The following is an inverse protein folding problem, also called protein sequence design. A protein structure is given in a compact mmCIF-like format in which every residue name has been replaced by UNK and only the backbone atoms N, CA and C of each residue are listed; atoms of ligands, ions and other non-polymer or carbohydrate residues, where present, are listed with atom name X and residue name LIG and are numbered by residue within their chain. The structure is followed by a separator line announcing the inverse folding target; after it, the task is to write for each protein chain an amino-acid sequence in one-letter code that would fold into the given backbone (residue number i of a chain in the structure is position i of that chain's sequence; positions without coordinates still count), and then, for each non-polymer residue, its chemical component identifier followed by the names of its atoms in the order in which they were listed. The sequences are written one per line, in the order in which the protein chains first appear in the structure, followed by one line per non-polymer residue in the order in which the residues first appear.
data_IF_249914455110
#
_entry.id   IF_249914455110
#
_cell.length_a   1.000
_cell.length_b   1.000
_cell.length_c   1.000
_cell.angle_alpha   90.00
_cell.angle_beta   90.00
_cell.angle_gamma   90.00
#
_symmetry.space_group_name_H-M   'P 1'
#
loop_
_entity.id
_entity.type
_entity.pdbx_description
1 polymer ?
#
# COMPACT_ATOMS: atom_id res chain seq x y z
N UNK A 1 -11.44 -10.17 -11.61
CA UNK A 1 -11.66 -8.89 -12.81
C UNK A 1 -11.06 -9.66 -14.05
N UNK A 2 -9.70 -9.98 -14.13
CA UNK A 2 -8.63 -9.91 -15.82
C UNK A 2 -9.22 -11.59 -15.68
N UNK A 3 -9.13 -12.89 -14.82
CA UNK A 3 -9.37 -13.90 -15.40
C UNK A 3 -10.53 -13.94 -15.80
N UNK A 4 -11.61 -13.28 -15.28
CA UNK A 4 -12.91 -13.23 -15.91
C UNK A 4 -13.47 -12.07 -17.26
N UNK A 5 -12.56 -11.77 -17.28
CA UNK A 5 -12.38 -10.70 -18.82
C UNK A 5 -12.10 -11.35 -19.81
N UNK A 6 -10.86 -12.63 -19.19
CA UNK A 6 -10.56 -13.04 -20.30
C UNK A 6 -11.54 -14.60 -20.51
N UNK A 7 -12.60 -14.92 -20.01
CA UNK A 7 -13.44 -15.89 -20.24
C UNK A 7 -14.39 -15.30 -20.76
N UNK A 8 -15.42 -13.76 -20.43
CA UNK A 8 -15.87 -13.13 -21.54
C UNK A 8 -15.56 -13.17 -23.05
N UNK A 9 -14.37 -12.40 -22.68
CA UNK A 9 -13.75 -12.10 -24.35
C UNK A 9 -13.92 -13.78 -24.72
N UNK A 10 -12.81 -14.92 -24.55
CA UNK A 10 -13.09 -15.70 -25.10
C UNK A 10 -14.47 -16.62 -25.45
N UNK A 11 -15.25 -16.85 -24.71
CA UNK A 11 -16.21 -17.96 -24.55
C UNK A 11 -17.52 -16.88 -25.65
N UNK A 12 -17.55 -15.44 -25.71
CA UNK A 12 -18.64 -14.49 -26.26
C UNK A 12 -17.97 -13.67 -27.71
N UNK A 13 -17.03 -13.78 -28.23
CA UNK A 13 -15.84 -13.99 -29.39
C UNK A 13 -15.55 -14.69 -30.02
N UNK A 14 -15.06 -14.52 -31.19
CA UNK A 14 -13.82 -15.15 -31.79
C UNK A 14 -12.44 -14.85 -31.71
N UNK A 15 -12.70 -13.80 -30.80
CA UNK A 15 -10.52 -13.45 -30.16
C UNK A 15 -10.59 -15.24 -29.56
N UNK A 16 -9.01 -14.88 -29.70
CA UNK A 16 -8.31 -15.81 -28.73
C UNK A 16 -7.66 -14.62 -27.62
N UNK A 17 -8.06 -15.98 -26.49
CA UNK A 17 -7.81 -14.62 -25.25
C UNK A 17 -6.33 -15.62 -24.62
N UNK A 18 -5.24 -14.65 -23.96
CA UNK A 18 -4.18 -15.14 -22.95
C UNK A 18 -4.28 -14.40 -21.90
N UNK A 19 -3.48 -14.87 -20.74
CA UNK A 19 -3.63 -14.06 -19.89
C UNK A 19 -2.27 -14.56 -19.47
N UNK A 20 -1.05 -13.64 -18.73
CA UNK A 20 -0.32 -14.19 -17.57
C UNK A 20 0.11 -13.08 -16.56
N UNK A 21 0.00 -13.57 -15.43
CA UNK A 21 0.09 -12.71 -14.05
C UNK A 21 1.46 -12.61 -13.60
N UNK A 22 2.05 -11.65 -13.18
CA UNK A 22 3.16 -11.58 -12.17
C UNK A 22 2.67 -10.52 -11.06
N UNK A 23 2.78 -12.00 -9.93
CA UNK A 23 2.73 -11.56 -8.64
C UNK A 23 4.26 -11.13 -7.98
N UNK A 24 3.90 -10.03 -6.93
CA UNK A 24 5.07 -10.16 -5.59
C UNK A 24 4.81 -11.08 -4.39
N UNK A 25 5.92 -11.49 -3.99
CA UNK A 25 6.11 -12.08 -2.83
C UNK A 25 4.90 -11.29 -1.57
N UNK A 26 4.84 -9.97 -1.36
CA UNK A 26 4.56 -9.83 -0.70
C UNK A 26 3.44 -10.32 -0.29
N UNK A 27 2.66 -10.58 0.97
CA UNK A 27 1.42 -10.89 1.27
C UNK A 27 -0.30 -9.29 1.44
N UNK A 28 0.34 -8.35 1.34
CA UNK A 28 -0.29 -7.35 1.74
C UNK A 28 0.27 -6.09 0.68
N UNK A 29 -0.62 -5.51 -0.09
CA UNK A 29 -0.17 -4.06 -0.46
C UNK A 29 1.11 -4.34 -1.74
N UNK A 30 0.95 -5.55 -2.56
CA UNK A 30 1.80 -5.50 -3.48
C UNK A 30 0.95 -5.30 -4.71
N UNK A 31 2.42 -5.36 -5.57
CA UNK A 31 2.17 -4.85 -7.06
C UNK A 31 1.81 -5.98 -7.61
N UNK A 32 0.75 -6.11 -8.26
CA UNK A 32 0.38 -7.41 -9.14
C UNK A 32 -0.13 -6.71 -10.76
N UNK A 33 1.17 -7.34 -11.95
CA UNK A 33 1.11 -7.24 -13.34
C UNK A 33 0.07 -7.91 -13.62
N UNK A 34 -1.32 -7.70 -14.80
CA UNK A 34 -1.65 -8.48 -15.47
C UNK A 34 -1.18 -7.98 -16.85
N UNK A 35 -0.79 -8.96 -17.70
CA UNK A 35 -0.42 -9.00 -18.59
C UNK A 35 -1.52 -10.00 -19.62
N UNK A 36 -2.65 -9.24 -20.50
CA UNK A 36 -3.85 -9.40 -21.51
C UNK A 36 -3.28 -9.54 -22.67
N UNK A 37 -3.59 -10.52 -23.46
CA UNK A 37 -3.81 -10.26 -24.99
C UNK A 37 -4.95 -11.19 -25.95
N UNK A 38 -5.58 -10.31 -26.67
CA UNK A 38 -6.61 -10.69 -27.10
C UNK A 38 -6.63 -10.31 -28.66
N UNK A 39 -7.02 -11.19 -29.51
CA UNK A 39 -6.74 -11.14 -31.14
C UNK A 39 -7.58 -12.20 -31.93
N UNK A 40 -7.71 -12.14 -33.32
CA UNK A 40 -8.45 -13.18 -33.85
C UNK A 40 -7.62 -14.11 -34.50
N UNK A 41 -6.42 -13.94 -33.80
CA UNK A 41 -5.38 -15.09 -34.53
C UNK A 41 -4.50 -15.39 -33.17
N UNK A 42 -4.19 -16.66 -33.21
CA UNK A 42 -4.02 -17.77 -32.17
C UNK A 42 -2.67 -16.75 -31.80
N UNK A 43 -2.59 -17.07 -30.21
CA UNK A 43 -1.27 -15.73 -29.43
C UNK A 43 0.06 -16.91 -28.61
N UNK A 44 0.83 -16.17 -30.01
CA UNK A 44 2.24 -17.64 -29.39
C UNK A 44 2.93 -16.28 -28.67
N UNK A 45 2.62 -15.51 -27.95
CA UNK A 45 3.53 -14.54 -27.80
C UNK A 45 3.68 -14.66 -25.79
N UNK A 46 4.56 -16.00 -25.48
CA UNK A 46 4.83 -16.31 -24.42
C UNK A 46 5.98 -15.80 -23.66
N UNK A 47 5.76 -14.21 -23.48
CA UNK A 47 6.55 -13.29 -22.95
C UNK A 47 5.63 -12.27 -21.85
N UNK A 48 5.97 -11.65 -20.93
CA UNK A 48 5.63 -10.00 -20.59
C UNK A 48 4.98 -9.32 -21.67
N UNK A 49 3.68 -8.59 -21.66
CA UNK A 49 3.85 -7.51 -22.72
C UNK A 49 4.60 -6.26 -22.58
N UNK A 50 5.43 -6.33 -23.86
CA UNK A 50 6.13 -4.95 -23.95
C UNK A 50 6.11 -3.66 -23.99
N UNK A 51 4.49 -3.28 -25.33
CA UNK A 51 4.30 -2.61 -25.67
C UNK A 51 2.35 -2.45 -25.76
N UNK A 52 1.43 -1.87 -24.72
CA UNK A 52 0.48 -1.98 -24.80
C UNK A 52 -0.33 -1.25 -25.17
N UNK A 53 -1.35 -1.45 -25.70
CA UNK A 53 -2.54 -0.48 -26.22
C UNK A 53 -3.62 -0.01 -24.73
N UNK A 54 -3.61 -0.83 -23.88
CA UNK A 54 -4.28 -0.41 -22.55
C UNK A 54 -3.43 -0.67 -20.96
N UNK A 55 -3.47 0.83 -20.64
CA UNK A 55 -2.87 0.57 -19.02
C UNK A 55 -3.95 0.81 -18.37
N UNK A 56 -4.38 -0.19 -16.96
CA UNK A 56 -5.18 0.06 -16.26
C UNK A 56 -4.00 0.02 -14.72
N UNK A 57 -4.31 1.46 -14.43
CA UNK A 57 -3.71 1.25 -12.96
C UNK A 57 -5.03 1.65 -11.79
N UNK A 58 -4.75 0.53 -11.19
CA UNK A 58 -6.07 0.13 -10.15
C UNK A 58 -5.40 0.67 -8.66
N UNK A 59 -4.71 1.35 -8.33
CA UNK A 59 -3.76 2.05 -7.25
C UNK A 59 -3.37 3.39 -7.28
N UNK A 60 -4.05 4.78 -7.30
CA UNK A 60 -2.99 5.78 -7.25
C UNK A 60 -1.74 5.71 -6.87
N UNK A 61 -1.08 5.42 -5.94
CA UNK A 61 -0.02 5.70 -5.01
C UNK A 61 0.82 4.84 -6.09
N UNK A 62 0.61 3.84 -7.32
CA UNK A 62 1.59 3.45 -8.01
C UNK A 62 1.88 4.29 -8.98
N UNK A 63 1.35 5.14 -9.53
CA UNK A 63 1.45 6.03 -9.99
C UNK A 63 2.38 7.56 -9.67
N UNK A 64 2.13 7.18 -8.37
CA UNK A 64 3.35 8.51 -7.41
C UNK A 64 5.04 7.67 -7.49
N UNK A 65 5.14 6.24 -7.62
CA UNK A 65 5.94 5.94 -6.92
C UNK A 65 6.71 4.85 -7.95
N UNK A 66 5.90 3.81 -9.43
CA UNK A 66 6.15 2.90 -9.93
C UNK A 66 6.22 3.52 -11.54
N UNK A 67 7.05 3.12 -12.64
CA UNK A 67 6.91 3.15 -14.07
C UNK A 67 6.03 2.39 -14.41
N UNK A 68 4.89 3.20 -14.49
CA UNK A 68 3.15 2.15 -14.95
C UNK A 68 3.01 2.52 -16.22
N UNK A 69 3.58 3.40 -17.03
CA UNK A 69 3.95 3.74 -18.49
C UNK A 69 4.82 3.30 -19.55
N UNK A 70 5.71 2.37 -18.30
CA UNK A 70 7.15 2.17 -19.62
C UNK A 70 6.72 1.34 -20.56
N UNK A 71 5.77 0.74 -20.72
CA UNK A 71 5.16 -0.52 -21.85
C UNK A 71 4.08 0.96 -22.53
N UNK A 72 3.53 1.44 -21.68
CA UNK A 72 2.87 2.24 -23.28
C UNK A 72 2.76 2.55 -24.77
N UNK A 73 2.03 2.14 -25.49
CA UNK A 73 2.02 1.78 -27.04
C UNK A 73 1.97 4.02 -27.13
N UNK A 74 2.72 4.09 -28.23
CA UNK A 74 1.80 5.26 -29.06
C UNK A 74 0.44 5.02 -29.37
N UNK A 75 -0.37 6.50 -28.62
CA UNK A 75 -2.30 6.35 -28.63
C UNK A 75 -2.59 5.34 -27.78
N UNK A 76 -1.78 4.78 -26.78
CA UNK A 76 -2.60 4.04 -25.59
C UNK A 76 -3.61 4.54 -25.15
N UNK A 77 -4.15 3.95 -24.24
CA UNK A 77 -5.40 4.13 -23.04
C UNK A 77 -4.80 4.08 -21.98
N UNK A 78 -5.01 4.85 -21.02
CA UNK A 78 -4.86 4.77 -19.66
C UNK A 78 -5.72 4.86 -18.43
N UNK A 79 -5.90 3.88 -17.78
CA UNK A 79 -7.46 4.30 -17.01
C UNK A 79 -6.83 4.21 -15.43
N UNK A 80 -7.11 5.01 -14.66
CA UNK A 80 -6.72 5.64 -13.27
C UNK A 80 -8.14 5.32 -12.52
N UNK A 81 -7.49 4.49 -11.35
CA UNK A 81 -8.43 4.85 -10.19
C UNK A 81 -7.44 6.06 -9.47
N UNK A 82 -8.06 7.49 -9.40
CA UNK A 82 -7.67 8.64 -8.81
C UNK A 82 -8.52 8.84 -7.80
N UNK A 83 -8.22 8.91 -6.41
CA UNK A 83 -9.16 9.88 -5.55
C UNK A 83 -9.44 11.27 -6.01
N UNK A 84 -8.87 11.86 -7.46
CA UNK A 84 -9.68 12.69 -7.97
C UNK A 84 -10.37 12.94 -8.75
N UNK A 85 -11.36 14.01 -9.27
CA UNK A 85 -12.03 14.16 -10.06
C UNK A 85 -11.23 13.76 -11.81
N UNK A 86 -12.29 14.48 -12.73
CA UNK A 86 -11.57 14.41 -14.04
C UNK A 86 -10.74 15.96 -14.46
N UNK A 87 -11.60 16.69 -13.60
CA UNK A 87 -10.77 18.41 -14.00
C UNK A 87 -9.46 18.72 -12.92
N UNK A 88 -9.41 17.80 -11.93
CA UNK A 88 -8.34 17.89 -11.06
C UNK A 88 -7.07 16.58 -10.91
N UNK A 89 -7.01 15.32 -11.61
CA UNK A 89 -6.45 14.84 -11.83
C UNK A 89 -4.85 14.60 -12.18
N UNK A 90 -5.13 15.88 -13.31
CA UNK A 90 -4.31 16.05 -14.19
C UNK A 90 -3.26 17.03 -13.80
N UNK A 91 -3.42 17.76 -12.59
CA UNK A 91 -2.66 18.58 -11.66
C UNK A 91 -1.84 17.64 -10.56
N UNK A 92 -2.52 16.42 -10.21
CA UNK A 92 -1.65 15.56 -9.14
C UNK A 92 -0.49 14.54 -9.62
N UNK A 93 -0.70 14.33 -11.33
CA UNK A 93 -0.28 13.44 -11.96
C UNK A 93 1.75 14.08 -12.02
N UNK A 94 2.91 13.14 -11.73
CA UNK A 94 4.01 13.34 -11.43
C UNK A 94 4.57 14.41 -12.66
N UNK A 95 5.16 14.61 -13.05
CA UNK A 95 5.69 15.52 -13.99
C UNK A 95 6.20 14.68 -14.86
N UNK A 96 7.41 13.33 -15.14
CA UNK A 96 7.44 11.98 -15.92
C UNK A 96 6.35 11.53 -16.29
N UNK A 97 4.81 11.04 -15.81
CA UNK A 97 3.56 10.70 -15.84
C UNK A 97 3.33 11.55 -16.96
N UNK A 98 2.76 12.78 -17.04
CA UNK A 98 2.61 14.12 -17.84
C UNK A 98 3.47 14.37 -18.93
N UNK A 99 4.83 14.12 -18.94
CA UNK A 99 5.36 13.92 -20.07
C UNK A 99 4.92 12.42 -20.93
N UNK A 100 5.42 11.50 -20.64
CA UNK A 100 4.86 10.27 -21.12
C UNK A 100 4.03 9.90 -21.90
N UNK A 101 2.47 10.94 -21.25
CA UNK A 101 1.21 10.53 -21.65
C UNK A 101 0.94 11.50 -23.11
N UNK A 102 1.82 12.84 -23.01
CA UNK A 102 2.08 13.99 -24.06
C UNK A 102 2.83 13.23 -25.19
N UNK A 103 4.05 12.94 -24.77
CA UNK A 103 4.70 12.43 -25.97
C UNK A 103 4.15 10.70 -26.26
N UNK A 104 3.58 10.36 -25.90
CA UNK A 104 2.84 9.00 -26.39
C UNK A 104 1.42 9.21 -26.87
N UNK A 105 1.06 10.51 -26.80
CA UNK A 105 0.08 10.68 -27.67
C UNK A 105 -1.97 9.43 -26.27
N UNK A 106 -0.94 9.20 -25.14
CA UNK A 106 -2.05 8.51 -24.22
C UNK A 106 -3.38 9.40 -23.88
N UNK A 107 -4.70 8.82 -24.03
CA UNK A 107 -5.99 9.42 -23.88
C UNK A 107 -6.17 8.67 -22.14
N UNK A 108 -6.64 9.57 -21.75
CA UNK A 108 -6.39 9.39 -19.77
C UNK A 108 -8.28 9.50 -19.64
N UNK A 109 -8.05 8.29 -18.99
CA UNK A 109 -9.53 7.93 -18.15
C UNK A 109 -9.48 8.07 -16.72
N UNK A 110 -10.17 8.45 -16.22
CA UNK A 110 -10.04 8.72 -14.59
C UNK A 110 -12.09 8.14 -13.87
N UNK A 111 -11.57 7.72 -12.60
CA UNK A 111 -12.68 7.13 -11.72
C UNK A 111 -12.22 7.01 -10.68
N UNK A 112 -13.19 7.68 -9.37
CA UNK A 112 -12.82 7.14 -8.06
C UNK A 112 -13.67 5.76 -7.71
N UNK A 113 -13.07 4.65 -7.93
CA UNK A 113 -13.65 3.32 -7.61
C UNK A 113 -13.96 3.23 -6.48
N UNK A 114 -13.67 3.86 -5.62
CA UNK A 114 -13.74 3.49 -4.15
C UNK A 114 -15.08 4.41 -3.76
N UNK A 115 -14.76 5.18 -4.27
CA UNK A 115 -16.39 6.54 -4.03
C UNK A 115 -17.50 5.65 -4.56
N UNK A 116 -17.65 5.05 -6.10
CA UNK A 116 -18.36 4.09 -6.49
C UNK A 116 -18.73 3.10 -5.81
N UNK A 117 -17.78 2.38 -5.29
CA UNK A 117 -18.02 0.73 -4.50
C UNK A 117 -18.71 1.19 -2.99
N UNK A 118 -18.29 1.98 -2.86
CA UNK A 118 -18.93 2.86 -1.48
C UNK A 118 -20.56 2.97 -1.60
N UNK A 119 -20.76 4.04 -2.57
CA UNK A 119 -21.88 4.12 -2.68
C UNK A 119 -22.75 3.08 -3.31
N UNK A 120 -22.37 1.79 -4.02
CA UNK A 120 -23.04 0.59 -4.39
C UNK A 120 -23.39 -0.37 -3.22
N UNK A 121 -22.63 -0.02 -1.96
CA UNK A 121 -22.77 -1.05 -1.11
C UNK A 121 -21.56 -2.23 -0.74
N UNK A 122 -20.47 -2.01 -1.87
CA UNK A 122 -19.61 -3.17 -2.02
C UNK A 122 -18.47 -2.68 -1.02
N UNK A 123 -18.03 -1.77 -0.53
CA UNK A 123 -17.27 -1.36 0.63
C UNK A 123 -15.88 -0.66 -0.46
N UNK A 124 -15.19 -1.78 -0.42
CA UNK A 124 -13.74 -0.78 -0.56
C UNK A 124 -13.49 -2.04 -1.75
N UNK A 125 -14.41 -2.51 -2.72
CA UNK A 125 -14.40 -3.91 -3.68
C UNK A 125 -14.53 -2.85 -5.11
N UNK A 126 -13.35 -2.73 -5.52
CA UNK A 126 -13.37 -1.85 -6.77
C UNK A 126 -13.22 -2.56 -8.22
N UNK A 127 -12.98 -4.33 -7.67
CA UNK A 127 -13.12 -5.05 -8.94
C UNK A 127 -13.68 -4.77 -10.30
N UNK A 128 -15.12 -4.96 -9.60
CA UNK A 128 -16.26 -5.00 -10.86
C UNK A 128 -16.31 -3.46 -11.45
N UNK A 129 -16.15 -2.26 -10.69
CA UNK A 129 -15.91 -1.05 -11.40
C UNK A 129 -15.07 -1.14 -12.45
N UNK A 130 -13.54 -1.34 -11.71
CA UNK A 130 -12.11 -1.10 -13.06
C UNK A 130 -12.68 -2.03 -14.20
N UNK A 131 -13.25 -3.67 -13.64
CA UNK A 131 -13.76 -4.58 -15.02
C UNK A 131 -14.17 -3.84 -15.63
N UNK A 132 -15.42 -2.96 -15.23
CA UNK A 132 -16.76 -2.41 -16.20
C UNK A 132 -15.68 -1.33 -17.07
N UNK A 133 -15.17 -0.35 -16.26
CA UNK A 133 -14.32 0.50 -16.98
C UNK A 133 -13.11 0.08 -18.00
N UNK A 134 -12.75 -0.95 -17.84
CA UNK A 134 -11.58 -1.90 -19.04
C UNK A 134 -12.71 -1.99 -20.17
N UNK A 135 -13.92 -2.75 -20.31
CA UNK A 135 -14.70 -2.87 -21.36
C UNK A 135 -15.16 -1.74 -22.14
N UNK A 136 -15.54 -0.95 -20.99
CA UNK A 136 -15.77 0.52 -21.77
C UNK A 136 -15.18 1.05 -22.61
N UNK A 137 -13.41 1.49 -22.25
CA UNK A 137 -12.15 2.00 -22.85
C UNK A 137 -11.55 1.52 -23.56
N UNK A 138 -11.17 -0.01 -23.18
CA UNK A 138 -9.95 -0.41 -23.89
C UNK A 138 -10.29 -0.69 -25.43
N UNK A 139 -11.01 -0.78 -25.46
CA UNK A 139 -11.41 -0.98 -27.98
C UNK A 139 -11.43 -2.35 -28.05
N UNK A 140 -11.77 -3.28 -27.00
CA UNK A 140 -11.75 -4.74 -27.34
C UNK A 140 -13.01 -4.74 -28.25
N UNK A 141 -13.92 -4.89 -27.23
CA UNK A 141 -15.40 -5.10 -28.31
C UNK A 141 -16.09 -3.41 -27.97
N UNK A 142 -17.15 -3.32 -29.18
CA UNK A 142 -17.83 -2.38 -29.04
C UNK A 142 -18.50 -1.80 -27.76
N UNK A 143 -18.73 -0.78 -27.39
CA UNK A 143 -19.00 -0.52 -26.02
C UNK A 143 -20.40 -0.89 -25.61
N UNK A 144 -21.57 -1.31 -26.62
CA UNK A 144 -22.67 -1.60 -26.19
C UNK A 144 -22.82 -2.75 -26.23
N UNK A 145 -21.77 -4.43 -27.29
CA UNK A 145 -21.61 -5.39 -26.81
C UNK A 145 -20.75 -5.82 -25.41
N UNK A 146 -20.14 -4.46 -25.25
CA UNK A 146 -19.27 -5.27 -23.68
C UNK A 146 -20.16 -4.91 -22.82
N UNK A 147 -21.40 -3.82 -22.46
CA UNK A 147 -22.04 -3.45 -21.66
C UNK A 147 -22.77 -4.70 -21.69
N UNK A 148 -23.47 -5.34 -22.85
CA UNK A 148 -24.70 -6.40 -22.97
C UNK A 148 -23.85 -7.97 -22.36
N UNK A 149 -22.37 -8.18 -22.60
CA UNK A 149 -21.64 -9.08 -21.93
C UNK A 149 -21.37 -9.32 -20.81
N UNK A 150 -21.07 -8.10 -20.06
CA UNK A 150 -21.16 -8.46 -18.48
C UNK A 150 -22.34 -7.84 -17.94
N UNK A 151 -23.20 -7.27 -18.21
CA UNK A 151 -24.86 -7.56 -17.77
C UNK A 151 -25.32 -9.30 -17.59
N UNK A 152 -25.05 -9.77 -19.08
CA UNK A 152 -25.05 -10.85 -19.26
C UNK A 152 -24.28 -12.37 -18.03
N UNK A 153 -22.92 -11.77 -18.13
CA UNK A 153 -21.89 -12.26 -17.13
C UNK A 153 -22.35 -12.11 -15.43
N UNK A 154 -22.76 -11.07 -15.37
CA UNK A 154 -23.34 -10.93 -14.35
C UNK A 154 -24.69 -11.63 -13.69
N UNK A 155 -25.76 -11.60 -14.09
CA UNK A 155 -26.54 -12.92 -14.49
C UNK A 155 -26.06 -13.99 -14.11
N UNK A 156 -25.52 -14.61 -15.16
CA UNK A 156 -24.94 -16.24 -15.05
C UNK A 156 -24.33 -16.54 -13.94
N UNK A 157 -23.69 -15.02 -13.27
CA UNK A 157 -22.56 -15.94 -12.50
C UNK A 157 -23.88 -15.61 -10.58
N UNK A 158 -24.42 -14.53 -10.94
CA UNK A 158 -24.78 -14.01 -9.51
C UNK A 158 -26.75 -14.74 -9.41
N UNK A 159 -27.39 -15.08 -10.82
CA UNK A 159 -28.20 -15.02 -10.96
C UNK A 159 -29.19 -16.21 -9.50
N UNK A 160 -28.41 -17.10 -9.17
CA UNK A 160 -28.44 -17.88 -8.36
C UNK A 160 -28.74 -17.34 -6.71
N UNK A 161 -28.13 -16.12 -6.71
CA UNK A 161 -28.40 -15.28 -5.88
C UNK A 161 -29.63 -14.36 -5.44
N UNK A 162 -30.19 -14.75 -6.51
CA UNK A 162 -32.00 -13.89 -6.60
C UNK A 162 -31.45 -12.53 -7.85
N UNK A 163 -32.87 -11.78 -7.94
CA UNK A 163 -33.27 -11.06 -9.14
C UNK A 163 -32.66 -9.53 -8.32
N UNK A 164 -32.36 -9.53 -7.34
CA UNK A 164 -32.15 -8.31 -6.61
C UNK A 164 -30.68 -8.07 -6.76
N UNK A 165 -29.93 -8.52 -6.18
CA UNK A 165 -28.26 -9.08 -6.03
C UNK A 165 -28.03 -8.73 -7.64
N UNK A 166 -28.92 -9.02 -8.83
CA UNK A 166 -28.29 -9.35 -9.80
C UNK A 166 -28.29 -7.51 -10.53
N UNK A 167 -29.53 -7.12 -10.17
CA UNK A 167 -30.19 -5.74 -10.14
C UNK A 167 -29.12 -4.38 -9.61
N UNK A 168 -28.42 -4.95 -8.14
CA UNK A 168 -28.13 -4.19 -8.01
C UNK A 168 -26.24 -3.91 -8.41
N UNK A 169 -25.87 -4.79 -8.68
CA UNK A 169 -24.58 -5.37 -9.55
C UNK A 169 -24.63 -4.36 -11.34
N UNK A 170 -26.53 -4.70 -11.73
CA UNK A 170 -26.40 -4.05 -12.85
C UNK A 170 -26.24 -2.23 -12.29
N UNK A 171 -26.95 -1.78 -11.95
CA UNK A 171 -27.16 -0.41 -11.33
C UNK A 171 -25.36 0.29 -10.85
N UNK A 172 -24.75 -0.41 -10.34
CA UNK A 172 -23.24 -0.06 -10.27
C UNK A 172 -22.55 -0.37 -11.52
N UNK A 173 -22.92 -1.28 -12.58
CA UNK A 173 -22.39 -0.78 -13.69
C UNK A 173 -22.33 0.25 -14.74
N UNK A 174 -23.70 0.46 -14.69
CA UNK A 174 -24.43 1.94 -15.00
C UNK A 174 -24.14 2.97 -14.47
N UNK A 175 -24.17 3.20 -12.79
CA UNK A 175 -23.23 4.10 -11.66
C UNK A 175 -22.07 4.01 -12.44
N UNK A 176 -21.05 3.09 -12.48
CA UNK A 176 -19.67 3.17 -12.81
C UNK A 176 -18.97 3.83 -14.22
N UNK A 177 -20.18 3.81 -15.24
CA UNK A 177 -20.18 4.03 -16.45
C UNK A 177 -20.42 5.94 -16.44
N UNK A 178 -21.13 6.18 -15.63
CA UNK A 178 -21.58 7.62 -15.50
C UNK A 178 -20.67 8.64 -14.68
N UNK A 179 -19.51 7.56 -13.65
CA UNK A 179 -18.53 8.04 -13.37
C UNK A 179 -17.13 7.92 -13.69
N UNK A 180 -16.78 7.79 -15.54
CA UNK A 180 -16.21 6.91 -16.22
C UNK A 180 -16.13 8.10 -16.83
N UNK A 181 -14.70 9.49 -16.69
CA UNK A 181 -14.72 10.14 -17.51
C UNK A 181 -13.13 10.65 -18.20
N UNK A 182 -13.30 11.24 -18.89
CA UNK A 182 -11.72 11.23 -20.08
C UNK A 182 -11.40 12.74 -19.58
N UNK A 183 -10.00 13.08 -19.25
CA UNK A 183 -9.39 13.60 -18.57
C UNK A 183 -9.00 14.66 -19.90
N UNK A 184 -9.13 15.94 -19.83
CA UNK A 184 -8.98 17.00 -20.92
C UNK A 184 -7.14 17.01 -20.86
N UNK A 185 -6.12 16.44 -21.90
CA UNK A 185 -5.37 16.71 -21.37
C UNK A 185 -4.46 18.18 -22.00
N UNK A 186 -3.66 18.82 -21.35
CA UNK A 186 -2.97 20.26 -21.92
C UNK A 186 -1.96 19.80 -22.97
N UNK A 187 -1.23 21.06 -23.70
CA UNK A 187 -0.17 20.86 -24.73
C UNK A 187 1.21 20.63 -23.61
N UNK A 188 1.24 20.95 -22.46
CA UNK A 188 2.28 20.51 -21.98
C UNK A 188 2.58 20.62 -20.84
N UNK A 189 3.63 19.83 -19.70
CA UNK A 189 3.36 19.30 -18.67
C UNK A 189 3.49 20.47 -17.70
N UNK A 190 2.47 20.38 -17.15
CA UNK A 190 2.45 21.85 -15.84
C UNK A 190 2.79 21.18 -14.29
N UNK A 191 3.41 20.13 -14.06
CA UNK A 191 3.60 19.02 -12.81
C UNK A 191 4.72 19.52 -12.48
N UNK A 192 5.05 19.86 -11.04
CA UNK A 192 6.25 20.15 -10.38
C UNK A 192 6.46 18.21 -9.36
N UNK A 193 5.91 17.67 -9.31
CA UNK A 193 5.48 16.49 -8.55
C UNK A 193 6.64 15.93 -9.41
N UNK A 194 7.85 15.12 -8.34
CA UNK A 194 8.82 14.58 -8.98
C UNK A 194 8.30 12.66 -8.33
N UNK A 195 8.64 11.78 -9.44
CA UNK A 195 8.24 10.35 -8.61
C UNK A 195 9.76 10.34 -7.61
N UNK A 196 9.76 10.15 -6.33
CA UNK A 196 10.50 9.54 -5.46
C UNK A 196 11.50 8.36 -5.92
N UNK A 197 12.70 8.56 -5.25
CA UNK A 197 14.10 7.53 -5.28
C UNK A 197 12.66 6.11 -5.02
N UNK A 198 13.03 4.93 -5.18
CA UNK A 198 12.84 3.23 -4.57
C UNK A 198 13.09 3.57 -3.19
N UNK A 199 14.37 4.01 -2.41
CA UNK A 199 14.58 4.12 -1.45
C UNK A 199 15.17 5.60 -0.92
N UNK A 200 15.47 5.58 0.60
CA UNK A 200 16.06 6.92 1.21
C UNK A 200 17.45 7.36 0.23
N UNK A 201 17.55 8.63 -0.22
CA UNK A 201 18.90 8.93 -0.02
C UNK A 201 19.98 8.87 0.91
N UNK A 202 19.50 8.43 2.11
CA UNK A 202 20.48 8.59 3.24
C UNK A 202 20.66 6.85 3.56
N UNK A 203 20.27 5.95 2.67
CA UNK A 203 20.08 4.75 2.93
C UNK A 203 21.47 4.23 2.01
N UNK A 204 22.06 2.74 2.78
CA UNK A 204 23.76 2.09 2.59
C UNK A 204 23.59 2.10 0.98
N UNK A 205 24.98 2.17 0.41
CA UNK A 205 24.77 2.47 -1.00
C UNK A 205 24.69 1.74 -1.82
N UNK A 206 24.47 0.05 -1.15
CA UNK A 206 23.88 -1.29 -1.38
C UNK A 206 22.15 -1.18 -1.46
N UNK A 207 21.50 -0.74 -0.60
CA UNK A 207 19.98 -0.17 -0.48
C UNK A 207 19.69 0.73 -1.52
N UNK A 208 20.80 1.60 -2.08
CA UNK A 208 20.50 2.24 -2.59
C UNK A 208 20.34 2.08 -4.62
N UNK A 209 21.89 1.47 -4.84
CA UNK A 209 22.12 0.70 -5.99
C UNK A 209 21.83 -0.55 -6.24
N UNK A 210 21.29 -1.45 -5.18
CA UNK A 210 20.58 -2.96 -5.81
C UNK A 210 19.76 -2.71 -5.28
N UNK A 211 19.18 -2.94 -3.42
CA UNK A 211 17.91 -3.19 -3.44
C UNK A 211 16.82 -2.27 -4.10
N UNK A 212 17.32 -0.67 -4.34
CA UNK A 212 16.32 -0.21 -4.66
C UNK A 212 16.27 -0.12 -5.90
N UNK A 213 16.97 -0.67 -6.92
CA UNK A 213 16.65 -0.75 -8.22
C UNK A 213 15.53 -2.07 -8.56
N UNK A 214 16.06 -3.29 -7.31
CA UNK A 214 15.33 -4.50 -7.82
C UNK A 214 13.64 -4.24 -7.17
N UNK A 215 13.34 -3.05 -6.37
CA UNK A 215 12.05 -2.70 -5.79
C UNK A 215 11.60 -1.83 -6.36
N UNK A 216 12.19 -1.58 -7.75
CA UNK A 216 11.24 -0.51 -8.43
C UNK A 216 11.14 -0.98 -9.64
N UNK A 217 11.35 -2.43 -9.67
CA UNK A 217 11.15 -3.69 -10.77
C UNK A 217 11.67 -3.34 -11.77
N UNK A 218 13.09 -2.92 -11.42
CA UNK A 218 14.44 -3.19 -12.40
C UNK A 218 15.43 -3.95 -12.22
N UNK A 219 15.22 -5.09 -11.09
CA UNK A 219 16.24 -5.91 -10.74
C UNK A 219 16.66 -7.00 -12.11
N UNK A 220 15.83 -7.11 -13.46
CA UNK A 220 16.64 -7.47 -14.22
C UNK A 220 17.53 -6.70 -14.99
N UNK A 221 17.59 -5.83 -14.74
CA UNK A 221 18.99 -4.30 -15.40
C UNK A 221 20.05 -4.87 -14.44
N UNK A 222 20.17 -5.36 -13.51
CA UNK A 222 21.00 -5.69 -11.90
C UNK A 222 22.39 -6.27 -12.76
N UNK A 223 24.13 -6.12 -13.06
CA UNK A 223 24.95 -6.76 -13.50
C UNK A 223 24.81 -8.29 -12.59
N UNK A 224 25.15 -9.65 -13.01
CA UNK A 224 26.03 -10.65 -12.02
C UNK A 224 26.87 -10.00 -10.58
N UNK A 225 27.66 -8.75 -11.41
CA UNK A 225 28.32 -8.38 -10.54
C UNK A 225 28.08 -7.48 -9.35
N UNK A 226 26.71 -6.96 -9.47
CA UNK A 226 25.97 -6.23 -8.80
C UNK A 226 25.64 -7.32 -7.33
N UNK A 227 25.53 -8.07 -7.58
CA UNK A 227 25.12 -9.29 -6.29
C UNK A 227 26.08 -10.09 -5.75
N UNK A 228 25.88 -10.32 -3.94
CA UNK A 228 26.94 -11.24 -3.48
C UNK A 228 26.95 -12.23 -4.00
N UNK A 229 28.28 -13.11 -3.59
CA UNK A 229 28.72 -14.36 -4.63
C UNK A 229 28.02 -15.61 -3.64
N UNK A 230 27.49 -15.14 -2.37
CA UNK A 230 27.09 -16.19 -1.24
C UNK A 230 25.89 -15.91 -1.18
N UNK A 231 24.91 -14.76 -1.49
CA UNK A 231 23.81 -14.89 -1.81
C UNK A 231 23.39 -14.04 -0.65
N UNK A 232 24.56 -13.60 0.64
CA UNK A 232 24.02 -12.43 1.96
C UNK A 232 24.21 -11.66 1.61
N UNK A 233 22.78 -11.12 2.48
CA UNK A 233 22.11 -9.60 2.32
C UNK A 233 22.32 -8.87 3.49
N UNK A 234 22.12 -7.75 3.64
CA UNK A 234 22.63 -6.79 4.67
C UNK A 234 20.78 -7.37 5.71
N UNK A 235 21.00 -6.70 7.05
CA UNK A 235 19.56 -6.63 7.73
C UNK A 235 19.25 -5.48 7.90
N UNK A 236 17.93 -5.04 8.13
CA UNK A 236 17.29 -3.39 8.06
C UNK A 236 17.27 -3.01 7.16
N UNK A 237 16.83 -3.39 5.99
CA UNK A 237 16.36 -2.89 5.12
C UNK A 237 15.18 -2.66 4.48
N UNK A 238 14.28 -3.30 5.31
CA UNK A 238 13.11 -3.07 5.55
C UNK A 238 11.98 -1.88 5.45
N UNK A 239 13.28 -0.74 6.66
CA UNK A 239 13.25 0.20 7.38
C UNK A 239 13.11 1.24 5.86
N UNK A 240 13.39 1.31 4.28
CA UNK A 240 13.44 1.86 3.66
C UNK A 240 12.92 2.29 2.61
N UNK A 241 11.99 0.98 2.41
CA UNK A 241 11.10 0.69 1.58
C UNK A 241 9.79 1.66 1.82
N UNK A 242 9.27 1.98 3.17
CA UNK A 242 8.26 3.10 3.11
C UNK A 242 6.83 3.27 2.33
N UNK A 243 6.07 1.84 2.13
CA UNK A 243 5.45 1.36 1.47
C UNK A 243 4.26 2.27 0.89
N UNK A 244 3.62 3.15 2.00
CA UNK A 244 2.92 4.06 1.98
C UNK A 244 1.42 3.17 1.41
N UNK A 245 0.95 1.93 2.01
CA UNK A 245 -0.54 1.13 1.14
C UNK A 245 -1.51 1.38 1.99
N UNK A 246 -1.50 1.74 2.96
CA UNK A 246 -2.74 2.01 4.01
C UNK A 246 -3.52 3.34 3.90
N UNK A 247 -4.82 2.97 3.69
CA UNK A 247 -6.25 4.12 3.42
C UNK A 247 -6.15 4.62 4.53
N UNK A 248 -5.96 3.80 5.47
CA UNK A 248 -6.12 4.52 7.36
C UNK A 248 -5.14 4.12 8.06
N UNK A 249 -4.75 5.45 8.86
CA UNK A 249 -3.72 5.01 9.72
C UNK A 249 -4.19 5.42 11.02
N UNK A 250 -3.69 4.82 12.79
CA UNK A 250 -4.10 5.18 13.86
C UNK A 250 -3.85 6.15 14.39
N UNK A 251 -4.55 7.04 14.75
CA UNK A 251 -4.44 8.72 15.48
C UNK A 251 -4.22 8.67 16.50
N UNK A 252 -3.57 8.82 17.41
CA UNK A 252 -3.11 8.57 18.83
C UNK A 252 -4.02 10.09 19.30
N UNK A 253 -4.67 9.72 20.48
CA UNK A 253 -5.60 10.92 21.51
C UNK A 253 -4.30 10.63 22.92
N UNK A 254 -3.64 11.41 23.41
CA UNK A 254 -3.39 11.51 24.37
C UNK A 254 -3.58 11.84 25.68
N UNK A 255 -4.97 12.41 25.37
CA UNK A 255 -5.65 12.96 26.54
C UNK A 255 -6.70 11.40 27.30
N UNK A 256 -7.20 10.60 26.27
CA UNK A 256 -7.75 9.51 26.72
C UNK A 256 -6.87 8.09 26.91
N UNK A 257 -5.27 8.25 26.41
CA UNK A 257 -4.80 7.47 27.22
C UNK A 257 -4.26 6.97 28.41
N UNK A 258 -4.51 6.03 28.76
CA UNK A 258 -3.74 5.19 29.59
C UNK A 258 -2.65 4.65 29.41
N UNK A 259 -1.51 4.88 28.55
CA UNK A 259 -0.27 4.39 28.46
C UNK A 259 0.21 2.69 28.35
N UNK A 260 -0.67 2.03 28.25
CA UNK A 260 -0.67 0.17 28.74
C UNK A 260 0.23 -0.29 27.68
N UNK A 261 0.78 0.37 26.55
CA UNK A 261 1.25 0.16 25.52
C UNK A 261 0.61 -1.40 25.09
N UNK A 262 -0.69 -1.83 24.61
CA UNK A 262 -1.32 -2.63 24.12
C UNK A 262 -1.63 -2.56 22.82
N UNK A 263 -1.73 -1.19 22.10
CA UNK A 263 -1.67 -1.14 20.79
C UNK A 263 0.10 -1.10 20.05
N UNK A 264 1.15 -0.92 20.62
CA UNK A 264 2.46 -1.13 19.89
C UNK A 264 2.94 -2.99 20.54
N UNK A 265 2.66 -3.68 21.36
CA UNK A 265 3.09 -5.30 21.49
C UNK A 265 1.80 -5.88 19.89
N UNK A 266 0.86 -5.52 20.03
CA UNK A 266 -0.05 -6.29 19.02
C UNK A 266 0.17 -5.89 17.73
N UNK A 267 0.96 -5.08 17.06
CA UNK A 267 1.47 -4.24 16.18
C UNK A 267 2.39 -5.02 15.65
N UNK A 268 1.92 -6.24 14.15
CA UNK A 268 2.29 -7.25 13.61
C UNK A 268 3.38 -6.67 12.18
N UNK A 269 3.77 -5.07 12.50
CA UNK A 269 4.64 -4.84 11.47
C UNK A 269 5.17 -3.38 12.34
N UNK A 270 5.32 -3.57 13.51
CA UNK A 270 5.87 -2.29 14.26
C UNK A 270 6.02 -1.20 14.28
N UNK A 271 5.07 -0.92 13.41
CA UNK A 271 4.38 0.43 12.55
C UNK A 271 3.64 0.81 14.18
N UNK A 272 4.04 0.97 15.15
CA UNK A 272 3.11 2.20 16.44
C UNK A 272 4.56 1.42 17.62
N UNK A 273 5.23 2.53 17.34
CA UNK A 273 6.00 2.48 18.62
C UNK A 273 6.09 3.33 20.08
N UNK A 274 7.09 3.54 21.45
CA UNK A 274 6.59 3.93 22.39
C UNK A 274 7.81 4.61 22.85
N UNK A 275 7.95 5.40 22.98
CA UNK A 275 9.71 6.08 23.83
C UNK A 275 9.47 6.51 25.18
N UNK A 276 9.75 6.81 26.02
CA UNK A 276 10.01 7.86 27.25
C UNK A 276 11.22 8.72 27.39
N UNK A 277 11.57 9.86 27.37
CA UNK A 277 12.23 11.10 27.15
C UNK A 277 12.33 11.74 28.10
N UNK A 278 13.92 12.44 28.26
CA UNK A 278 13.56 13.97 28.93
C UNK A 278 12.85 15.14 27.90
N UNK A 279 12.28 15.73 28.41
CA UNK A 279 11.22 17.28 28.09
C UNK A 279 12.44 17.73 27.23
N UNK A 280 13.71 18.10 27.48
CA UNK A 280 14.64 18.75 26.67
C UNK A 280 14.95 18.89 25.87
N UNK A 281 14.21 17.42 24.75
CA UNK A 281 14.27 16.99 23.34
C UNK A 281 12.71 17.98 22.63
N UNK A 282 11.79 18.10 23.66
CA UNK A 282 10.53 18.82 23.09
C UNK A 282 10.87 20.28 22.31
N UNK A 283 11.95 21.37 22.69
CA UNK A 283 11.66 22.46 21.77
C UNK A 283 12.20 22.10 20.54
N UNK A 284 12.77 21.00 20.01
CA UNK A 284 13.17 21.00 18.56
C UNK A 284 12.31 19.74 17.90
N UNK A 285 11.22 19.30 18.61
CA UNK A 285 9.61 18.88 17.64
C UNK A 285 9.14 18.86 16.75
N UNK A 286 8.40 18.80 15.89
CA UNK A 286 7.64 19.56 14.85
C UNK A 286 6.45 19.96 15.67
N UNK A 287 5.60 20.65 15.11
CA UNK A 287 4.62 21.21 16.34
C UNK A 287 3.17 20.27 16.36
N UNK A 288 3.25 19.56 15.44
CA UNK A 288 1.94 18.37 15.55
C UNK A 288 2.32 17.05 16.61
N UNK A 289 3.64 17.57 16.97
CA UNK A 289 4.56 16.29 17.60
C UNK A 289 3.43 16.11 19.10
N UNK A 290 3.10 15.33 19.22
CA UNK A 290 2.36 14.98 20.87
C UNK A 290 2.97 14.34 21.62
N UNK A 291 3.14 14.71 22.95
CA UNK A 291 3.98 14.22 23.97
C UNK A 291 2.59 14.31 25.09
N UNK A 292 2.69 13.32 26.29
CA UNK A 292 2.14 13.56 27.38
C UNK A 292 3.32 13.57 28.45
N UNK A 293 3.34 13.54 29.82
CA UNK A 293 3.78 12.93 31.12
C UNK A 293 3.65 11.33 30.54
N UNK A 294 4.88 11.04 31.24
CA UNK A 294 5.28 9.88 31.34
C UNK A 294 4.62 9.13 33.02
N UNK A 295 3.76 8.11 32.83
CA UNK A 295 3.25 7.08 34.29
C UNK A 295 3.61 6.14 34.66
N UNK A 296 4.33 6.13 35.71
CA UNK A 296 5.25 4.93 36.23
C UNK A 296 6.58 5.21 37.06
N UNK A 297 6.90 4.25 38.24
CA UNK A 297 8.13 5.14 38.49
C UNK A 297 9.24 4.94 37.97
N UNK A 298 9.58 4.05 37.05
CA UNK A 298 10.66 3.99 36.34
C UNK A 298 10.69 4.91 35.05
N UNK A 299 9.57 6.04 34.84
CA UNK A 299 9.23 6.87 34.19
C UNK A 299 9.25 8.49 34.28
N UNK A 300 9.68 8.64 36.05
CA UNK A 300 9.12 9.80 36.39
C UNK A 300 10.17 10.56 36.23
N UNK A 301 9.35 12.14 35.69
CA UNK A 301 9.74 13.32 35.22
C UNK A 301 10.39 13.51 33.73
N UNK A 302 9.72 11.73 33.08
CA UNK A 302 9.98 11.86 31.59
C UNK A 302 8.45 12.63 31.04
N UNK A 303 8.41 12.67 29.30
CA UNK A 303 7.88 12.99 28.81
C UNK A 303 7.27 11.37 27.68
N UNK A 304 6.16 10.97 27.46
CA UNK A 304 6.03 9.68 26.99
C UNK A 304 5.10 9.84 25.44
N UNK A 305 5.86 9.62 24.30
CA UNK A 305 5.09 9.58 23.01
C UNK A 305 4.46 8.21 22.14
N UNK A 306 3.72 8.35 22.03
CA UNK A 306 3.15 6.44 20.79
C UNK A 306 3.27 7.09 19.53
N UNK A 307 4.21 6.92 18.72
CA UNK A 307 4.55 7.39 17.12
C UNK A 307 3.93 6.66 16.17
N UNK A 308 3.02 6.70 15.22
CA UNK A 308 2.41 5.74 14.23
C UNK A 308 3.86 5.79 12.61
N UNK A 309 4.45 5.10 12.15
CA UNK A 309 5.06 4.84 11.44
C UNK A 309 4.41 5.19 10.35
N UNK A 310 3.74 6.24 9.14
CA UNK A 310 2.57 6.39 8.20
C UNK A 310 2.83 5.82 7.19
N UNK A 311 3.67 5.47 6.76
CA UNK A 311 4.31 4.79 5.87
C UNK A 311 4.65 3.69 5.36
N UNK A 312 4.32 2.74 6.61
CA UNK A 312 4.36 1.40 7.17
C UNK A 312 3.28 1.05 7.38
N UNK A 313 2.65 1.65 8.20
CA UNK A 313 1.47 0.98 8.57
C UNK A 313 0.53 0.28 7.70
N UNK A 314 0.02 -0.73 7.89
CA UNK A 314 -0.94 -1.46 6.91
C UNK A 314 -2.30 -1.37 7.17
N UNK A 315 -2.67 -0.39 7.93
CA UNK A 315 -4.20 -0.13 7.99
C UNK A 315 -4.76 -1.30 8.88
N UNK A 316 -4.45 -2.24 9.56
CA UNK A 316 -5.29 -3.29 9.89
C UNK A 316 -6.29 -3.02 10.98
N UNK A 317 -6.00 -1.99 11.40
CA UNK A 317 -6.68 -1.54 13.07
C UNK A 317 -6.69 -2.59 14.21
N UNK A 318 -5.58 -3.61 14.32
CA UNK A 318 -5.61 -4.12 15.50
C UNK A 318 -5.15 -3.20 16.79
N UNK A 319 -4.37 -2.19 16.35
CA UNK A 319 -4.26 -1.60 17.52
C UNK A 319 -5.31 -0.73 18.19
N UNK A 320 -6.46 0.29 17.64
CA UNK A 320 -7.49 0.34 17.67
C UNK A 320 -8.33 -0.74 18.55
N UNK A 321 -8.52 -1.79 18.23
CA UNK A 321 -9.70 -2.50 18.14
C UNK A 321 -9.01 -3.20 20.03
N UNK A 322 -7.81 -3.36 20.25
CA UNK A 322 -7.19 -4.00 21.46
C UNK A 322 -7.16 -2.98 22.56
N UNK A 323 -7.54 -1.44 21.91
CA UNK A 323 -7.15 -0.15 23.48
C UNK A 323 -8.42 -0.41 24.00
N UNK A 324 -7.81 -0.31 25.09
CA UNK A 324 -9.33 -0.53 25.93
C UNK A 324 -9.42 0.60 26.90
N UNK A 325 -8.73 1.64 26.33
CA UNK A 325 -9.64 3.06 26.66
C UNK A 325 -10.06 3.73 26.06
N UNK A 326 -11.31 4.53 26.75
CA UNK A 326 -12.85 4.85 26.12
C UNK A 326 -12.43 6.15 26.36
N UNK A 327 -12.90 7.33 25.11
CA UNK A 327 -13.22 8.99 25.76
C UNK A 327 -14.55 8.77 26.50
N UNK A 328 -14.49 9.17 27.20
CA UNK A 328 -15.36 9.64 28.46
C UNK A 328 -16.70 10.68 27.71
N UNK A 329 -16.37 11.50 26.91
CA UNK A 329 -16.89 12.39 26.28
C UNK A 329 -18.09 11.50 24.86
N UNK A 330 -17.32 10.53 24.14
CA UNK A 330 -17.50 9.86 23.15
C UNK A 330 -17.39 8.25 23.02
N UNK A 331 -18.13 7.82 23.36
CA UNK A 331 -17.71 6.30 23.88
C UNK A 331 -17.54 5.41 22.58
N UNK A 332 -17.58 5.86 21.63
CA UNK A 332 -17.20 5.15 19.81
C UNK A 332 -15.67 5.51 19.60
N UNK A 333 -15.15 6.56 20.58
CA UNK A 333 -13.18 7.12 19.95
C UNK A 333 -12.79 6.46 21.58
N UNK A 334 -11.92 6.34 21.36
CA UNK A 334 -10.69 5.05 21.91
C UNK A 334 -9.57 6.29 21.90
N UNK A 335 -8.48 5.74 22.47
CA UNK A 335 -7.38 6.74 23.27
C UNK A 335 -6.60 6.33 21.58
N UNK A 336 -7.02 5.57 20.34
CA UNK A 336 -6.30 5.33 19.16
C UNK A 336 -7.16 4.99 18.45
N UNK A 337 -7.46 5.63 17.46
CA UNK A 337 -8.44 5.47 16.17
C UNK A 337 -8.27 5.72 14.92
N UNK A 338 -8.55 5.43 13.95
CA UNK A 338 -8.24 5.29 12.09
C UNK A 338 -9.08 6.24 12.11
N UNK A 339 -8.19 6.92 11.41
CA UNK A 339 -8.51 8.10 10.21
C UNK A 339 -8.02 8.40 8.97
N UNK A 340 -8.45 8.90 8.10
CA UNK A 340 -8.25 8.46 6.03
C UNK A 340 -5.76 9.31 6.42
N UNK A 341 -5.54 8.49 5.79
CA UNK A 341 -4.21 8.74 5.77
C UNK A 341 -3.85 9.98 4.84
N UNK A 342 -4.03 10.07 3.84
CA UNK A 342 -3.28 11.16 2.79
C UNK A 342 -3.26 12.73 3.75
N UNK A 343 -3.78 13.15 4.59
CA UNK A 343 -3.93 14.59 5.27
C UNK A 343 -2.89 14.49 6.17
N UNK A 344 -2.47 13.53 6.97
CA UNK A 344 -1.58 12.96 8.20
C UNK A 344 -0.15 12.65 7.61
N UNK A 345 -0.19 12.00 6.54
CA UNK A 345 1.15 10.99 6.09
C UNK A 345 2.15 12.44 6.10
N UNK A 346 2.16 13.02 5.76
CA UNK A 346 2.99 14.28 6.15
C UNK A 346 4.02 14.81 6.77
N UNK A 347 2.74 15.03 7.77
CA UNK A 347 2.94 15.62 9.02
C UNK A 347 3.48 14.12 10.50
N UNK A 348 3.00 13.11 9.76
CA UNK A 348 3.32 12.35 11.26
C UNK A 348 4.58 11.36 10.39
N UNK A 349 4.93 11.73 9.10
CA UNK A 349 6.24 11.31 8.38
C UNK A 349 7.47 11.68 9.53
N UNK A 350 7.49 13.30 9.51
CA UNK A 350 8.02 14.53 9.87
C UNK A 350 7.99 13.64 11.04
N UNK A 351 6.94 13.90 12.21
CA UNK A 351 6.68 13.11 13.75
C UNK A 351 7.46 12.34 13.40
N UNK A 352 7.44 10.99 12.65
CA UNK A 352 7.96 9.54 12.87
C UNK A 352 9.51 9.61 12.63
N UNK A 353 9.98 10.52 11.91
CA UNK A 353 11.85 10.90 11.63
C UNK A 353 12.12 11.85 13.16
N UNK A 354 11.63 12.81 13.74
CA UNK A 354 11.76 12.94 14.93
C UNK A 354 11.66 12.21 15.98
N UNK A 355 10.93 10.89 16.06
CA UNK A 355 10.77 10.36 16.89
C UNK A 355 11.80 9.25 16.99
N UNK A 356 12.06 8.54 15.83
CA UNK A 356 13.04 7.56 15.48
C UNK A 356 14.48 9.03 15.99
N UNK A 357 14.66 9.69 15.74
CA UNK A 357 15.79 10.45 16.59
C UNK A 357 16.00 10.29 18.14
N UNK A 358 15.03 10.82 18.54
CA UNK A 358 14.92 10.33 20.37
C UNK A 358 15.69 9.12 20.72
N UNK A 359 16.03 9.40 21.75
CA UNK A 359 17.18 8.33 22.34
C UNK A 359 16.07 7.25 22.88
N UNK A 360 16.49 5.91 22.67
CA UNK A 360 15.89 4.41 23.07
C UNK A 360 15.96 4.83 24.92
N UNK A 361 15.29 3.99 25.39
CA UNK A 361 15.10 3.84 26.90
C UNK A 361 15.95 2.64 27.60
N UNK A 362 17.06 3.12 28.43
CA UNK A 362 17.85 2.42 29.32
C UNK A 362 17.15 0.95 29.86
N UNK A 363 17.70 -0.47 28.60
CA UNK A 363 16.28 -1.33 29.05
C UNK A 363 17.28 -2.28 30.39
N UNK A 364 18.16 -1.55 31.26
CA UNK A 364 18.36 -2.08 32.29
C UNK A 364 17.55 -1.52 33.56
N UNK A 365 16.92 -0.09 33.50
CA UNK A 365 15.71 0.36 34.02
C UNK A 365 14.26 -0.33 33.02
N UNK A 366 14.13 -0.89 32.54
CA UNK A 366 12.98 -1.44 32.09
C UNK A 366 12.68 -3.07 32.96
N UNK A 367 11.24 -2.42 33.10
CA UNK A 367 10.50 -4.03 33.70
C UNK A 367 9.80 -4.87 32.48
N UNK A 368 11.28 -5.66 31.86
CA UNK A 368 10.43 -6.10 30.59
C UNK A 368 9.74 -7.71 30.46
N UNK A 369 9.45 -8.20 31.85
CA UNK A 369 8.65 -9.42 31.67
C UNK A 369 6.85 -8.65 31.69
N UNK A 370 6.75 -7.27 31.61
CA UNK A 370 5.54 -6.33 31.82
C UNK A 370 5.39 -6.37 30.76
N UNK A 371 3.61 -6.28 29.40
CA UNK A 371 3.91 -5.50 28.51
C UNK A 371 4.17 -4.52 28.20
N UNK A 372 3.88 -3.58 29.80
CA UNK A 372 4.49 -2.23 29.18
C UNK A 372 5.84 -1.82 28.74
N UNK A 373 6.56 -2.55 29.49
CA UNK A 373 8.07 -2.33 29.76
C UNK A 373 8.12 -2.55 28.51
N UNK A 374 7.86 -3.95 28.40
CA UNK A 374 8.92 -4.57 26.82
C UNK A 374 8.58 -4.15 26.00
N UNK A 375 7.66 -2.69 25.52
CA UNK A 375 7.34 -1.92 24.55
C UNK A 375 7.87 -0.83 24.40
N UNK A 376 8.76 -0.48 25.61
CA UNK A 376 9.59 0.48 25.57
C UNK A 376 11.41 0.19 24.80
N UNK A 377 11.30 -1.15 24.65
CA UNK A 377 12.49 -1.77 23.85
C UNK A 377 11.82 -1.46 22.48
N UNK A 378 13.56 -1.40 21.75
CA UNK A 378 13.11 -0.97 20.14
C UNK A 378 13.09 -2.46 19.78
N UNK A 379 11.95 -2.53 18.80
CA UNK A 379 12.07 -3.61 18.09
C UNK A 379 12.90 -3.83 17.40
N UNK A 380 13.70 -5.20 16.77
CA UNK A 380 14.82 -5.42 15.68
C UNK A 380 14.08 -6.17 14.83
N UNK A 381 12.55 -6.06 14.52
CA UNK A 381 11.91 -6.76 13.43
C UNK A 381 10.95 -5.98 13.08
N UNK A 382 11.01 -5.42 12.05
CA UNK A 382 9.90 -4.67 11.70
C UNK A 382 9.15 -4.54 9.97
N UNK A 383 8.59 -3.97 9.92
CA UNK A 383 7.99 -3.28 8.22
C UNK A 383 7.95 -4.94 7.74
N UNK A 384 7.93 -5.78 7.75
CA UNK A 384 8.02 -7.29 7.18
C UNK A 384 7.11 -7.42 5.82
N UNK A 385 6.96 -8.08 4.99
CA UNK A 385 5.86 -8.43 3.69
C UNK A 385 4.91 -9.22 4.02
N UNK A 386 4.65 -9.13 5.66
CA UNK A 386 3.36 -9.94 6.00
C UNK A 386 2.36 -9.33 5.56
N UNK A 387 1.07 -10.31 6.27
CA UNK A 387 -0.40 -9.82 5.56
C UNK A 387 -0.59 -8.63 6.64
N UNK A 388 -1.81 -7.76 6.12
CA UNK A 388 -2.77 -7.02 7.33
C UNK A 388 -3.15 -7.55 8.21
N UNK A 389 -2.63 -7.75 9.37
CA UNK A 389 -3.16 -8.10 10.82
C UNK A 389 -2.41 -9.62 10.95
N UNK A 390 -1.28 -9.63 10.32
CA UNK A 390 -0.63 -11.14 10.48
C UNK A 390 -0.66 -11.49 12.11
N UNK A 391 -0.70 -12.82 12.45
CA UNK A 391 -1.29 -13.35 13.91
C UNK A 391 0.63 -13.88 14.48
N UNK A 392 1.49 -14.21 13.31
CA UNK A 392 2.90 -14.44 13.77
C UNK A 392 3.63 -13.56 13.74
N UNK A 393 4.11 -12.39 13.64
CA UNK A 393 5.02 -11.74 13.68
C UNK A 393 5.03 -10.50 15.03
N UNK A 394 3.54 -10.50 15.63
CA UNK A 394 3.98 -10.06 17.14
C UNK A 394 4.49 -10.85 18.11
N UNK A 395 4.58 -11.98 17.83
CA UNK A 395 5.43 -12.66 18.39
C UNK A 395 7.07 -13.18 18.46
N UNK A 396 7.50 -12.87 16.90
CA UNK A 396 8.48 -12.53 16.22
C UNK A 396 9.01 -11.01 16.76
N UNK A 397 8.49 -10.03 16.66
CA UNK A 397 8.91 -8.49 17.22
C UNK A 397 9.03 -8.66 18.33
N UNK A 398 8.08 -9.42 19.00
CA UNK A 398 8.40 -9.53 20.77
C UNK A 398 9.62 -10.35 21.14
N UNK A 399 9.91 -11.16 20.81
CA UNK A 399 10.99 -11.91 20.72
C UNK A 399 12.21 -10.93 20.29
N UNK A 400 12.11 -10.45 19.27
CA UNK A 400 13.52 -9.62 19.16
C UNK A 400 13.40 -8.29 20.00
N UNK A 401 12.64 -7.27 20.56
CA UNK A 401 12.79 -6.73 21.72
C UNK A 401 13.40 -7.19 22.80
N UNK A 402 13.16 -8.85 23.24
CA UNK A 402 13.66 -9.36 24.49
C UNK A 402 14.94 -9.68 24.25
N UNK A 403 15.54 -10.45 23.39
CA UNK A 403 16.36 -11.35 22.85
C UNK A 403 17.38 -11.23 21.48
N UNK A 404 17.25 -9.87 20.45
CA UNK A 404 17.53 -9.91 19.39
C UNK A 404 18.99 -9.38 20.01
N UNK A 405 19.50 -8.57 20.56
CA UNK A 405 20.65 -8.20 20.61
C UNK A 405 21.78 -9.67 20.91
N UNK A 406 21.08 -10.79 20.98
CA UNK A 406 22.11 -11.74 21.26
C UNK A 406 21.26 -12.93 20.47
N UNK A 407 20.46 -13.19 19.68
CA UNK A 407 19.86 -14.64 19.16
C UNK A 407 20.07 -14.33 17.69
N UNK A 408 20.32 -15.82 17.72
CA UNK A 408 20.42 -16.62 15.97
C UNK A 408 19.16 -16.94 15.81
N UNK A 409 18.96 -16.81 13.85
CA UNK A 409 17.67 -17.24 14.07
C UNK A 409 18.32 -18.25 12.76
N UNK A 410 17.61 -19.39 13.48
CA UNK A 410 17.23 -20.57 11.97
C UNK A 410 15.91 -20.69 11.65
N UNK A 411 15.07 -20.24 10.80
CA UNK A 411 14.09 -20.22 10.11
C UNK A 411 13.54 -21.14 9.16
N UNK A 412 12.94 -22.22 9.71
CA UNK A 412 12.00 -22.83 8.38
C UNK A 412 11.44 -22.37 7.40
N UNK A 413 11.65 -23.01 6.30
CA UNK A 413 10.87 -22.60 4.95
C UNK A 413 9.32 -22.16 5.31
N UNK A 414 8.70 -21.30 5.26
CA UNK A 414 7.09 -20.94 5.33
C UNK A 414 6.41 -19.47 5.47
N UNK A 415 5.87 -19.12 5.78
CA UNK A 415 5.39 -18.08 5.91
C UNK A 415 6.19 -17.14 6.45
N UNK A 416 6.83 -17.59 7.73
CA UNK A 416 8.12 -16.94 8.38
C UNK A 416 9.20 -16.42 7.81
N UNK A 417 9.68 -17.29 6.88
CA UNK A 417 11.20 -17.41 5.90
C UNK A 417 10.82 -16.10 4.78
N UNK A 418 9.03 -16.37 4.82
CA UNK A 418 8.72 -15.52 3.46
C UNK A 418 8.69 -14.06 3.94
N UNK A 419 8.16 -13.63 4.82
CA UNK A 419 8.01 -12.27 5.34
C UNK A 419 9.06 -11.51 5.89
N UNK A 420 9.75 -12.80 6.33
CA UNK A 420 11.36 -12.31 7.30
C UNK A 420 12.62 -12.84 6.49
N UNK A 421 12.58 -12.84 5.08
CA UNK A 421 13.87 -12.69 4.73
C UNK A 421 13.71 -13.04 3.19
N UNK A 422 12.36 -12.70 2.60
CA UNK A 422 12.24 -12.19 0.83
C UNK A 422 12.63 -11.54 0.21
N UNK A 423 13.98 -11.38 -0.25
CA UNK A 423 14.67 -10.05 -0.86
C UNK A 423 13.97 -9.59 -2.24
N UNK A 424 14.02 -8.08 -2.45
CA UNK A 424 15.16 -7.39 -1.63
C UNK A 424 15.19 -6.99 -0.24
N UNK A 425 13.85 -7.40 0.44
CA UNK A 425 13.21 -6.42 1.97
C UNK A 425 13.83 -7.76 2.91
N UNK A 426 14.32 -7.37 4.04
CA UNK A 426 15.14 -8.17 5.02
C UNK A 426 14.71 -7.55 6.07
#
# INVERSE_FOLDING_TARGET
ANKNSIKIIGDETPNYAQGYFVYDSKKAGSVTVSHLRFGPRPIRSTYQVSSANFIGCHQWTFIEKVDVLGRAAPNSTLLINSPYGKDDTWNHLPRKVQEQILSRKIRVYVIDAYEVAKAAGMGSRINTVMQTCFFAVSGVLPKDEAIAAIKKAIKKTYGAKGDEVVKKNWEAVDTTLANLFEVAIPDAPSSNISIPLPVSGESPAFVQSVLGEMIAGRGDYLPVSALPIDGTFPTDTAQWEKRNIAHEIPVWDPKTCIQCAKCAIVCPHATIRIKAYDSSHLPSAPSTFKSIDARGKEFEGKQLTIQVAPEDCTGCGICVEVCPAKNKSEARLKAINMAPQAPLREPEAENYKFFLDLPEFDRDQLKVNSVKGSQFLQPLFEYSGACSGCGETPYVKLMSQLFGDRSIIANATGCSSIYGGNLPTT
#
